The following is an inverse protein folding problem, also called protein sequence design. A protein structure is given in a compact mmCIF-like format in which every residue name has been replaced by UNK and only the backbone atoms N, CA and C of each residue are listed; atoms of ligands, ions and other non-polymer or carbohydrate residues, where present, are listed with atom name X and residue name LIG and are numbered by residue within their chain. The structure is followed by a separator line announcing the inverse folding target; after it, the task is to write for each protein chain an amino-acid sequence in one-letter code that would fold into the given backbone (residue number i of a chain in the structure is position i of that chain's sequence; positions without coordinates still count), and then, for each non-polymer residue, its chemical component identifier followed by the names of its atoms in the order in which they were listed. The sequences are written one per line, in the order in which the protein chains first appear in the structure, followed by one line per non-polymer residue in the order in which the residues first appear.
data_IF_360187389812
#
_entry.id   IF_360187389812
#
_cell.length_a   1.000
_cell.length_b   1.000
_cell.length_c   1.000
_cell.angle_alpha   90.00
_cell.angle_beta   90.00
_cell.angle_gamma   90.00
#
_symmetry.space_group_name_H-M   'P 1'
#
loop_
_entity.id
_entity.type
_entity.pdbx_description
1 polymer ?
#
# COMPACT_ATOMS: atom_id res chain seq x y z
N UNK A 1 -0.30 -8.38 21.92
CA UNK A 1 -1.70 -7.78 21.22
C UNK A 1 -1.70 -7.55 19.68
N UNK A 2 -0.35 -7.84 19.26
CA UNK A 2 0.05 -6.89 17.88
C UNK A 2 -0.76 -7.59 16.81
N UNK A 3 -0.91 -8.81 16.70
CA UNK A 3 -1.03 -10.11 15.64
C UNK A 3 -2.61 -9.65 15.34
N UNK A 4 -3.65 -9.54 15.76
CA UNK A 4 -4.80 -9.44 14.71
C UNK A 4 -5.53 -8.79 13.58
N UNK A 5 -4.92 -7.73 13.58
CA UNK A 5 -4.77 -6.66 12.63
C UNK A 5 -3.84 -7.00 11.37
N UNK A 6 -2.18 -7.79 12.19
CA UNK A 6 -1.40 -8.29 10.89
C UNK A 6 -1.96 -9.67 10.48
N UNK A 7 -3.09 -10.53 11.50
CA UNK A 7 -3.50 -11.70 10.86
C UNK A 7 -4.56 -11.76 9.91
N UNK A 8 -5.60 -10.57 10.11
CA UNK A 8 -6.55 -9.98 9.24
C UNK A 8 -5.97 -9.91 8.16
N UNK A 9 -5.07 -8.83 7.69
CA UNK A 9 -4.75 -8.29 6.45
C UNK A 9 -3.69 -9.65 5.74
N UNK A 10 -2.90 -10.39 6.45
CA UNK A 10 -2.60 -11.52 5.72
C UNK A 10 -3.53 -12.51 5.64
N UNK A 11 -4.87 -12.79 6.18
CA UNK A 11 -6.06 -14.12 5.31
C UNK A 11 -6.23 -13.35 4.25
N UNK A 12 -6.61 -12.03 4.24
CA UNK A 12 -7.33 -11.24 2.93
C UNK A 12 -5.94 -11.11 1.68
N UNK A 13 -4.91 -11.37 2.06
CA UNK A 13 -3.80 -10.98 0.57
C UNK A 13 -2.87 -11.91 0.80
N UNK A 14 -2.85 -13.26 1.57
CA UNK A 14 -1.80 -14.13 1.07
C UNK A 14 -2.18 -15.23 0.02
N UNK A 15 -2.02 -14.91 -1.49
CA UNK A 15 -2.32 -15.57 -2.48
C UNK A 15 -1.56 -16.80 -2.57
N UNK A 16 -2.26 -17.74 -2.90
CA UNK A 16 -1.37 -19.30 -2.83
C UNK A 16 -0.84 -19.93 -1.86
N UNK A 17 -1.76 -20.45 -0.96
CA UNK A 17 -1.40 -22.00 -0.26
C UNK A 17 -0.48 -22.20 0.49
N UNK A 18 0.91 -21.04 0.76
CA UNK A 18 1.69 -21.08 1.89
C UNK A 18 1.31 -21.53 3.29
N UNK A 19 1.44 -22.05 4.16
CA UNK A 19 1.10 -22.77 5.30
C UNK A 19 0.93 -21.67 5.95
N UNK A 20 -0.58 -21.82 7.13
CA UNK A 20 -0.39 -20.97 8.42
C UNK A 20 0.53 -20.78 8.96
N UNK A 21 1.38 -20.06 9.11
CA UNK A 21 2.70 -19.33 9.59
C UNK A 21 2.15 -19.05 11.05
N UNK A 22 2.33 -20.66 11.57
CA UNK A 22 1.59 -20.68 13.44
C UNK A 22 2.57 -19.56 14.24
N UNK A 23 3.36 -18.99 13.35
CA UNK A 23 4.13 -17.70 14.02
C UNK A 23 4.03 -16.91 13.41
N UNK A 24 3.30 -15.96 12.72
CA UNK A 24 3.46 -14.31 12.32
C UNK A 24 4.07 -13.44 13.23
N UNK A 25 5.14 -13.49 14.01
CA UNK A 25 5.98 -13.09 15.12
C UNK A 25 6.64 -11.32 14.86
N UNK A 26 6.82 -11.88 13.32
CA UNK A 26 7.69 -10.64 12.57
C UNK A 26 6.53 -9.79 11.36
N UNK A 27 7.26 -8.62 11.62
CA UNK A 27 6.44 -7.50 10.56
C UNK A 27 7.42 -7.97 9.31
N UNK A 28 7.00 -8.63 8.42
CA UNK A 28 6.89 -9.36 6.90
C UNK A 28 6.02 -8.32 5.81
N UNK A 29 6.51 -7.38 5.07
CA UNK A 29 5.58 -7.00 4.42
C UNK A 29 4.96 -8.03 2.92
N UNK A 30 3.62 -7.39 3.10
CA UNK A 30 2.75 -7.87 2.70
C UNK A 30 2.60 -7.37 1.08
N UNK A 31 2.32 -8.51 -0.05
CA UNK A 31 2.10 -7.19 -1.63
C UNK A 31 0.68 -7.46 -1.61
N UNK A 32 0.01 -6.27 -2.00
CA UNK A 32 -1.02 -6.24 -2.13
C UNK A 32 -2.02 -5.35 -3.48
N UNK A 33 -0.44 -5.14 -4.40
CA UNK A 33 -0.85 -4.62 -5.55
C UNK A 33 -1.52 -5.69 -6.45
N UNK A 34 -2.51 -5.15 -7.71
CA UNK A 34 -3.38 -6.02 -8.67
C UNK A 34 -2.15 -5.93 -9.39
N UNK A 35 -1.02 -6.79 -9.45
CA UNK A 35 -0.28 -7.13 -10.50
C UNK A 35 -0.22 -8.64 -11.62
N UNK A 36 -0.41 -8.50 -13.09
CA UNK A 36 -1.00 -9.26 -14.00
C UNK A 36 0.07 -10.28 -13.68
N UNK A 37 0.35 -11.31 -14.76
CA UNK A 37 1.32 -12.45 -14.50
C UNK A 37 2.61 -11.84 -15.75
N UNK A 38 1.78 -11.00 -16.77
CA UNK A 38 2.54 -10.34 -18.28
C UNK A 38 3.44 -8.84 -17.28
N UNK A 39 3.21 -8.23 -16.28
CA UNK A 39 3.64 -7.45 -15.73
C UNK A 39 4.91 -7.58 -15.47
N UNK A 40 5.67 -6.68 -15.93
CA UNK A 40 7.25 -6.77 -14.98
C UNK A 40 7.83 -6.05 -13.93
N UNK A 41 8.44 -6.52 -12.97
CA UNK A 41 8.68 -5.92 -11.76
C UNK A 41 8.85 -4.53 -11.29
N UNK A 42 9.60 -4.48 -12.58
CA UNK A 42 10.38 -2.91 -12.66
C UNK A 42 9.74 -1.79 -13.15
N UNK A 43 8.66 -2.01 -14.50
CA UNK A 43 7.49 -1.28 -15.27
C UNK A 43 6.21 -1.26 -14.37
N UNK A 44 6.11 -2.04 -13.32
CA UNK A 44 4.97 -1.70 -12.32
C UNK A 44 5.19 -1.13 -11.19
N UNK A 45 4.45 -0.79 -10.64
CA UNK A 45 4.12 -0.36 -9.48
C UNK A 45 3.62 -1.16 -8.34
N UNK A 46 4.78 -1.73 -7.34
CA UNK A 46 4.29 -2.71 -6.62
C UNK A 46 3.94 -1.75 -4.90
N UNK A 47 2.73 -2.69 -4.40
CA UNK A 47 2.34 -1.91 -3.05
C UNK A 47 2.58 -2.89 -2.32
N UNK A 48 3.50 -2.63 -1.08
CA UNK A 48 3.67 -3.12 -0.39
C UNK A 48 3.09 -3.10 1.13
N UNK A 49 2.53 -3.86 2.10
CA UNK A 49 2.24 -3.05 3.51
C UNK A 49 2.74 -4.46 4.77
N UNK A 50 3.00 -3.30 5.44
CA UNK A 50 3.88 -3.73 6.38
C UNK A 50 3.09 -3.20 7.86
N UNK A 51 2.50 -3.86 8.77
CA UNK A 51 2.34 -3.99 9.99
C UNK A 51 2.83 -4.32 11.43
N UNK A 52 3.48 -3.65 12.10
CA UNK A 52 4.21 -3.23 12.94
C UNK A 52 3.46 -4.04 14.52
N UNK A 53 4.24 -4.28 15.25
CA UNK A 53 4.14 -4.09 16.54
C UNK A 53 3.34 -3.52 17.95
N UNK A 54 3.10 -2.12 17.37
CA UNK A 54 2.22 -1.27 17.60
C UNK A 54 0.95 -1.08 16.60
N UNK A 55 0.75 -2.10 15.81
CA UNK A 55 -0.56 -1.77 14.78
C UNK A 55 0.11 -0.77 13.82
N UNK A 56 0.65 -0.03 13.31
CA UNK A 56 1.06 0.70 12.83
C UNK A 56 1.06 0.28 11.32
N UNK A 57 0.75 0.90 10.22
CA UNK A 57 0.70 0.55 8.49
C UNK A 57 1.95 1.20 8.46
N UNK A 58 2.83 0.56 7.79
CA UNK A 58 3.96 0.90 6.37
C UNK A 58 3.25 0.79 5.36
N UNK A 59 2.89 1.59 4.59
CA UNK A 59 2.55 1.25 3.20
C UNK A 59 3.60 1.97 2.38
N UNK A 60 4.34 1.30 1.56
CA UNK A 60 5.23 1.42 0.52
C UNK A 60 4.64 0.95 -1.10
N UNK A 61 4.85 2.03 -1.88
CA UNK A 61 4.86 2.04 -3.07
C UNK A 61 6.31 1.79 -3.65
N UNK A 62 6.76 0.83 -4.84
CA UNK A 62 7.60 1.01 -4.98
C UNK A 62 7.52 0.89 -7.05
N UNK A 63 8.40 1.38 -7.78
CA UNK A 63 8.39 1.04 -8.85
C UNK A 63 8.82 2.69 -9.94
N UNK A 64 8.58 2.17 -11.22
CA UNK A 64 8.76 3.21 -12.33
C UNK A 64 7.83 4.13 -12.29
N UNK A 65 7.48 5.07 -11.16
CA UNK A 65 6.23 5.73 -11.02
C UNK A 65 6.96 7.14 -10.98
N UNK A 66 6.15 8.55 -11.41
CA UNK A 66 6.41 9.83 -11.30
C UNK A 66 6.37 10.05 -9.88
N UNK A 67 7.25 10.60 -9.29
CA UNK A 67 7.36 11.27 -7.66
C UNK A 67 6.52 12.97 -7.58
N UNK A 68 6.34 13.53 -7.77
CA UNK A 68 5.97 14.64 -7.67
C UNK A 68 6.24 15.25 -6.15
N UNK A 69 6.40 16.78 -6.08
CA UNK A 69 6.64 17.70 -4.93
C UNK A 69 5.35 17.19 -4.11
N UNK A 70 4.38 17.48 -4.42
CA UNK A 70 3.28 17.23 -3.80
C UNK A 70 2.92 15.79 -2.77
N UNK A 71 3.67 14.37 -3.54
CA UNK A 71 3.50 12.90 -2.96
C UNK A 71 4.83 13.56 -1.74
N UNK A 72 5.80 13.84 -1.99
CA UNK A 72 7.11 13.84 -1.03
C UNK A 72 6.43 14.64 0.12
N UNK A 73 5.80 15.80 0.11
CA UNK A 73 5.29 16.63 1.29
C UNK A 73 4.38 16.29 1.58
N UNK A 74 2.96 15.45 0.47
CA UNK A 74 2.37 14.24 1.40
C UNK A 74 2.76 12.93 2.33
N UNK A 75 3.37 12.87 2.17
CA UNK A 75 4.30 11.71 2.90
C UNK A 75 4.88 11.80 4.16
N UNK A 76 5.32 13.15 4.14
CA UNK A 76 6.40 13.52 5.05
C UNK A 76 5.29 13.61 6.29
N UNK A 77 4.03 14.39 5.73
CA UNK A 77 2.82 14.45 7.20
C UNK A 77 2.88 13.32 7.81
N UNK A 78 3.10 12.34 7.22
CA UNK A 78 2.93 11.05 7.88
C UNK A 78 4.11 10.31 8.22
N UNK A 79 4.94 10.83 7.93
CA UNK A 79 6.38 10.13 9.22
C UNK A 79 6.91 9.38 8.08
N UNK A 80 6.70 9.45 7.18
CA UNK A 80 7.22 9.05 5.50
C UNK A 80 8.56 9.81 4.81
N UNK A 81 8.66 8.61 4.09
CA UNK A 81 9.59 9.23 2.81
C UNK A 81 9.66 9.11 1.19
N UNK A 82 9.89 9.66 0.75
CA UNK A 82 10.54 9.30 -0.70
C UNK A 82 11.93 9.30 -1.74
N UNK A 83 11.95 8.97 -2.27
CA UNK A 83 13.27 8.76 -3.49
C UNK A 83 12.82 8.94 -4.91
N UNK A 84 13.02 9.55 -4.99
CA UNK A 84 12.80 9.77 -7.02
C UNK A 84 13.70 9.22 -7.83
N UNK A 85 15.11 9.00 -7.35
CA UNK A 85 15.98 8.01 -8.12
C UNK A 85 15.50 6.42 -8.42
N UNK A 86 14.93 6.26 -7.09
CA UNK A 86 14.38 4.56 -7.04
C UNK A 86 13.20 4.57 -7.21
N UNK A 87 12.16 5.70 -7.86
CA UNK A 87 10.80 5.30 -7.39
C UNK A 87 9.96 4.92 -6.46
N UNK A 88 10.72 5.46 -5.21
CA UNK A 88 9.71 4.42 -4.10
C UNK A 88 9.40 5.68 -3.15
N UNK A 89 8.28 5.35 -2.19
CA UNK A 89 7.34 6.21 -1.53
C UNK A 89 7.02 5.54 -0.60
N UNK A 90 6.81 5.60 0.64
CA UNK A 90 6.53 4.89 2.30
C UNK A 90 6.05 6.02 2.98
N UNK A 91 4.73 5.81 3.38
CA UNK A 91 4.16 6.45 4.51
C UNK A 91 3.77 5.60 5.61
N UNK A 92 3.54 6.11 7.25
CA UNK A 92 3.71 5.30 8.24
C UNK A 92 2.35 5.96 8.87
N UNK A 93 1.16 5.12 8.76
CA UNK A 93 -0.20 5.42 9.29
C UNK A 93 -0.32 4.34 10.39
N UNK A 94 -1.80 5.12 11.29
CA UNK A 94 -2.29 4.18 12.17
C UNK A 94 -3.98 3.43 11.74
N UNK A 95 -4.18 2.91 12.03
CA UNK A 95 -5.26 2.07 11.58
C UNK A 95 -6.60 3.35 11.23
N UNK A 96 -6.52 4.19 12.23
CA UNK A 96 -7.60 5.30 11.86
C UNK A 96 -7.31 6.41 10.91
N UNK A 97 -6.09 6.31 10.60
CA UNK A 97 -5.52 7.24 9.60
C UNK A 97 -5.53 6.77 7.92
N UNK A 98 -5.97 5.66 8.41
CA UNK A 98 -6.24 4.79 6.67
C UNK A 98 -6.97 5.36 5.71
N UNK A 99 -7.90 6.41 5.95
CA UNK A 99 -8.21 7.16 5.04
C UNK A 99 -7.66 8.50 3.77
N UNK A 100 -6.12 8.42 4.27
CA UNK A 100 -4.99 9.17 4.08
C UNK A 100 -4.90 8.71 2.65
N UNK A 101 -5.06 7.72 2.57
CA UNK A 101 -4.69 6.57 1.15
C UNK A 101 -5.57 6.61 0.16
N UNK A 102 -6.90 7.86 0.34
CA UNK A 102 -8.07 8.48 -0.76
C UNK A 102 -6.67 9.69 -1.39
N UNK A 103 -6.57 10.57 -0.21
CA UNK A 103 -5.36 11.62 -0.73
C UNK A 103 -4.15 11.27 -1.88
N UNK A 104 -3.41 9.64 -1.25
CA UNK A 104 -2.45 9.25 -2.54
C UNK A 104 -2.91 8.88 -3.20
N UNK A 105 -4.13 7.96 -2.99
CA UNK A 105 -4.90 7.77 -4.36
C UNK A 105 -4.84 8.95 -5.77
N UNK A 106 -5.26 10.14 -5.12
CA UNK A 106 -5.97 11.56 -5.90
C UNK A 106 -4.42 11.63 -6.62
N UNK A 107 -3.47 11.79 -5.61
CA UNK A 107 -2.32 12.55 -6.48
C UNK A 107 -1.43 11.41 -7.48
N UNK A 108 -1.65 10.39 -7.09
CA UNK A 108 -1.38 9.26 -8.10
C UNK A 108 -2.46 9.16 -9.59
N UNK A 109 -3.60 9.80 -9.52
CA UNK A 109 -4.42 10.00 -10.41
C UNK A 109 -4.17 11.36 -11.22
N UNK A 110 -3.25 11.74 -10.42
CA UNK A 110 -3.07 13.45 -11.11
C UNK A 110 -1.75 13.04 -11.83
N UNK A 111 -1.01 12.06 -11.66
CA UNK A 111 0.84 11.75 -12.42
C UNK A 111 0.19 11.14 -13.36
N UNK A 112 -0.95 10.23 -13.70
CA UNK A 112 -1.42 9.23 -14.57
C UNK A 112 -0.67 9.57 -16.17
N UNK A 113 -0.80 10.71 -16.51
CA UNK A 113 -0.29 11.05 -17.84
C UNK A 113 0.87 11.79 -17.69
N UNK A 114 1.74 11.31 -16.86
CA UNK A 114 3.28 12.00 -16.49
C UNK A 114 4.34 10.65 -16.88
N UNK A 115 3.28 9.51 -17.41
CA UNK A 115 4.28 8.36 -17.72
C UNK A 115 5.45 8.68 -19.06
N UNK A 116 5.37 9.06 -20.40
CA UNK A 116 6.13 9.56 -21.51
C UNK A 116 7.32 10.23 -20.30
N UNK A 117 7.07 11.28 -19.37
CA UNK A 117 7.99 11.99 -19.03
C UNK A 117 9.23 11.50 -18.01
N UNK A 118 8.76 10.03 -17.15
CA UNK A 118 9.75 9.02 -16.59
C UNK A 118 10.19 7.77 -17.15
N UNK A 119 9.79 8.05 -18.39
CA UNK A 119 10.15 6.56 -19.51
C UNK A 119 9.50 5.05 -18.72
N UNK A 120 8.18 5.83 -18.20
CA UNK A 120 6.99 4.01 -18.08
C UNK A 120 6.01 4.89 -19.21
N UNK A 121 5.59 4.61 -19.86
CA UNK A 121 4.80 4.44 -20.88
C UNK A 121 3.32 3.80 -20.36
N UNK A 122 3.53 2.73 -19.98
CA UNK A 122 2.43 1.73 -19.04
C UNK A 122 1.89 2.62 -17.87
N UNK A 123 2.40 3.99 -17.50
CA UNK A 123 2.09 4.58 -15.70
C UNK A 123 0.16 4.96 -15.96
N UNK A 124 0.14 5.51 -17.61
CA UNK A 124 -1.86 5.63 -17.03
C UNK A 124 -2.35 3.97 -16.56
N UNK A 125 -2.04 3.48 -17.33
CA UNK A 125 -2.64 1.59 -17.27
C UNK A 125 -2.38 1.43 -15.59
N UNK A 126 -0.90 1.43 -15.27
CA UNK A 126 -0.74 1.14 -13.63
C UNK A 126 -1.06 2.10 -12.62
N UNK A 127 -1.42 3.13 -12.74
CA UNK A 127 -1.88 3.94 -11.53
C UNK A 127 -3.34 3.95 -11.44
N UNK A 128 -4.23 3.22 -12.56
CA UNK A 128 -5.54 2.74 -12.25
C UNK A 128 -5.94 1.47 -11.08
N UNK A 129 -4.33 0.54 -11.73
CA UNK A 129 -4.62 -0.81 -10.77
C UNK A 129 -4.08 -0.16 -9.45
N UNK A 130 -2.84 0.38 -8.98
CA UNK A 130 -2.04 0.91 -8.15
C UNK A 130 -3.19 2.10 -6.88
N UNK A 131 -4.21 2.34 -7.59
CA UNK A 131 -5.11 3.46 -6.80
C UNK A 131 -6.23 2.39 -6.21
N UNK A 132 -6.65 1.53 -7.19
CA UNK A 132 -7.96 0.11 -7.25
C UNK A 132 -7.32 -0.44 -6.11
N UNK A 133 -5.82 -1.19 -5.65
CA UNK A 133 -5.34 -1.90 -4.87
C UNK A 133 -5.09 -0.97 -3.54
N UNK A 134 -5.22 0.07 -3.50
CA UNK A 134 -5.05 1.40 -2.14
C UNK A 134 -6.31 1.39 -1.66
N UNK A 135 -7.82 1.28 -2.70
CA UNK A 135 -8.96 1.37 -2.27
C UNK A 135 -9.51 0.29 -1.86
N UNK A 136 -9.13 -0.70 -2.03
CA UNK A 136 -9.26 -2.29 -1.86
C UNK A 136 -8.63 -2.18 -0.32
N UNK A 137 -7.27 -1.99 -0.22
CA UNK A 137 -6.31 -2.08 0.83
C UNK A 137 -7.40 -0.60 2.30
N UNK A 138 -7.81 0.05 2.09
CA UNK A 138 -8.81 1.07 2.91
C UNK A 138 -9.93 0.18 3.20
N UNK A 139 -10.52 -0.25 2.33
CA UNK A 139 -11.94 -1.54 2.97
C UNK A 139 -11.35 -2.38 3.89
N UNK A 140 -10.22 -2.99 3.36
CA UNK A 140 -10.13 -4.33 4.23
C UNK A 140 -9.92 -3.73 5.33
N UNK A 141 -9.12 -2.92 5.61
CA UNK A 141 -8.95 -2.54 7.25
C UNK A 141 -10.31 -1.08 8.11
N UNK A 142 -10.86 -0.87 7.00
CA UNK A 142 -12.11 -0.55 7.15
C UNK A 142 -12.94 -1.24 8.09
N UNK A 143 -13.35 -2.48 7.10
CA UNK A 143 -13.91 -3.80 7.49
C UNK A 143 -13.43 -4.40 9.24
N UNK A 144 -12.14 -4.59 9.20
CA UNK A 144 -11.46 -5.01 10.20
C UNK A 144 -11.67 -3.64 11.50
N UNK A 145 -11.45 -2.29 11.59
CA UNK A 145 -11.84 -1.99 12.29
C UNK A 145 -13.41 -1.84 12.62
N UNK A 146 -14.43 -1.97 12.17
CA UNK A 146 -15.69 -2.00 12.28
C UNK A 146 -16.39 -3.21 12.94
N UNK A 147 -15.76 -4.62 12.30
CA UNK A 147 -15.34 -6.01 13.79
C UNK A 147 -15.03 -5.77 14.49
N UNK A 148 -14.36 -4.88 14.88
CA UNK A 148 -13.12 -5.01 16.25
C UNK A 148 -14.00 -4.20 16.84
N UNK A 149 -14.98 -3.07 16.57
CA UNK A 149 -15.88 -2.66 17.48
C UNK A 149 -17.07 -3.16 17.99
N UNK A 150 -17.48 -4.33 17.34
CA UNK A 150 -19.11 -5.19 17.63
C UNK A 150 -18.41 -5.99 19.13
N UNK A 151 -17.35 -6.40 18.90
CA UNK A 151 -16.61 -7.34 19.96
C UNK A 151 -16.59 -6.78 21.56
N UNK A 152 -16.82 -6.16 21.66
CA UNK A 152 -16.35 -4.84 22.85
C UNK A 152 -18.19 -4.46 24.05
N UNK A 153 -19.22 -5.41 23.32
CA UNK A 153 -20.15 -5.28 24.34
C UNK A 153 -20.61 -6.84 25.17
#
# INVERSE_FOLDING_TARGET
MSSKLRYYVYDNYALNGHRFFKNVTKSYPIQIDDQDDEDTLYDFCNVFVTIDNNNSIRVDLLGAMPITQEMIDFVEIYEGSADRAEGKLHLQLNPEQIGALYDLADLIRRTADMGETVGNRNWKKISARTISSLYRFMRVIGEYRQGARVQVH
#
